data_IF_640953731918
#
_entry.id   IF_640953731918
#
_cell.length_a   1.000
_cell.length_b   1.000
_cell.length_c   1.000
_cell.angle_alpha   90.00
_cell.angle_beta   90.00
_cell.angle_gamma   90.00
#
_symmetry.space_group_name_H-M   'P 1'
#
loop_
_entity.id
_entity.type
_entity.pdbx_description
1 polymer ?
#
# COMPACT_ATOMS: atom_id res chain seq x y z
N UNK A 1 18.22 -30.88 -37.18
CA UNK A 1 18.11 -29.90 -37.32
C UNK A 1 19.10 -28.82 -37.33
N UNK A 2 18.77 -28.48 -38.88
CA UNK A 2 20.04 -27.75 -39.04
C UNK A 2 20.50 -26.02 -39.19
N UNK A 3 20.87 -25.57 -38.72
CA UNK A 3 21.31 -24.15 -38.15
C UNK A 3 22.07 -23.49 -39.48
N UNK A 4 21.36 -22.25 -40.30
CA UNK A 4 22.10 -21.80 -41.32
C UNK A 4 22.17 -20.25 -40.86
N UNK A 5 23.38 -20.13 -40.81
CA UNK A 5 24.62 -18.78 -40.50
C UNK A 5 24.24 -17.99 -41.55
N UNK A 6 23.38 -16.63 -41.29
CA UNK A 6 23.82 -15.86 -42.48
C UNK A 6 24.35 -14.65 -42.03
N UNK A 7 25.47 -14.09 -42.94
CA UNK A 7 26.32 -12.92 -42.40
C UNK A 7 25.51 -11.95 -43.46
N UNK A 8 25.21 -10.87 -42.59
CA UNK A 8 24.54 -9.48 -43.43
C UNK A 8 25.85 -8.91 -43.28
N UNK A 9 25.92 -7.96 -44.40
CA UNK A 9 26.97 -6.95 -44.75
C UNK A 9 26.52 -5.60 -44.21
N UNK A 10 27.41 -5.04 -43.55
CA UNK A 10 27.31 -3.71 -43.08
C UNK A 10 27.42 -2.65 -43.91
N UNK A 11 26.46 -1.78 -44.49
CA UNK A 11 26.97 -0.69 -45.40
C UNK A 11 27.05 0.64 -44.64
N UNK A 12 28.11 1.62 -44.46
CA UNK A 12 28.77 2.83 -43.72
C UNK A 12 28.33 3.82 -44.44
N UNK A 13 27.32 4.53 -43.92
CA UNK A 13 26.96 5.63 -43.92
C UNK A 13 27.28 6.38 -43.71
N UNK A 14 27.24 7.88 -44.64
CA UNK A 14 28.01 9.22 -43.76
C UNK A 14 27.59 9.95 -42.72
N UNK A 15 28.75 10.11 -42.68
CA UNK A 15 29.10 10.81 -40.82
C UNK A 15 29.20 12.05 -40.92
N UNK A 16 27.51 12.45 -40.94
CA UNK A 16 27.36 14.15 -40.83
C UNK A 16 27.97 14.74 -39.00
N UNK A 17 28.83 15.30 -39.07
CA UNK A 17 29.31 15.92 -38.39
C UNK A 17 28.19 17.08 -37.91
N UNK A 18 27.20 16.73 -37.46
CA UNK A 18 26.21 17.87 -36.54
C UNK A 18 26.54 18.85 -35.83
N UNK A 19 27.01 20.22 -36.21
CA UNK A 19 27.46 21.11 -35.40
C UNK A 19 26.24 21.27 -33.86
N UNK A 20 26.60 20.54 -32.82
CA UNK A 20 26.00 20.81 -31.45
C UNK A 20 26.22 21.99 -31.14
N UNK A 21 24.70 22.82 -31.39
CA UNK A 21 24.49 24.17 -30.75
C UNK A 21 25.14 23.83 -29.02
N UNK A 22 25.87 24.75 -28.79
CA UNK A 22 26.25 24.39 -27.08
C UNK A 22 25.40 24.15 -26.14
N UNK A 23 25.22 23.21 -25.67
CA UNK A 23 24.64 22.77 -24.45
C UNK A 23 25.25 23.67 -23.46
N UNK A 24 24.76 24.55 -22.83
CA UNK A 24 24.93 25.43 -22.12
C UNK A 24 25.12 24.05 -21.02
N UNK A 25 26.27 24.49 -19.59
CA UNK A 25 26.34 23.73 -18.60
C UNK A 25 24.99 23.79 -17.96
N UNK A 26 24.45 22.07 -18.18
CA UNK A 26 24.26 21.38 -17.37
C UNK A 26 24.19 21.46 -15.71
N UNK A 27 23.60 22.73 -15.45
CA UNK A 27 23.49 22.78 -13.67
C UNK A 27 23.51 21.54 -13.10
N UNK A 28 24.55 20.97 -12.54
CA UNK A 28 24.72 19.30 -11.83
C UNK A 28 23.81 19.63 -10.45
N UNK A 29 22.86 19.06 -10.58
CA UNK A 29 22.14 19.33 -9.80
C UNK A 29 22.88 18.62 -8.35
N UNK A 30 22.95 19.10 -7.29
CA UNK A 30 23.57 18.62 -6.52
C UNK A 30 22.04 17.45 -5.54
N UNK A 31 22.91 15.93 -5.87
CA UNK A 31 22.13 14.90 -5.55
C UNK A 31 21.69 14.71 -3.74
N UNK A 32 22.22 16.08 -2.69
CA UNK A 32 21.94 15.49 -1.49
C UNK A 32 20.43 16.54 -1.24
N UNK A 33 20.04 17.30 -2.24
CA UNK A 33 18.86 18.36 -1.76
C UNK A 33 17.26 17.67 -2.58
N UNK A 34 16.75 18.07 -1.70
CA UNK A 34 14.94 17.03 -1.77
C UNK A 34 14.16 18.04 -1.75
N UNK A 35 13.11 18.98 -2.32
CA UNK A 35 12.13 19.07 -2.76
C UNK A 35 11.01 18.88 -1.97
N UNK A 36 10.77 19.31 -0.98
CA UNK A 36 9.71 18.07 0.07
C UNK A 36 8.33 18.60 -0.55
N UNK A 37 7.73 19.52 -1.00
CA UNK A 37 6.35 19.61 -1.65
C UNK A 37 6.44 19.21 -2.95
N UNK A 38 7.12 18.86 -3.57
CA UNK A 38 7.14 18.17 -4.88
C UNK A 38 6.85 16.51 -5.04
N UNK A 39 7.63 16.09 -3.84
CA UNK A 39 7.50 14.84 -2.82
C UNK A 39 6.26 14.37 -2.28
N UNK A 40 5.33 15.45 -1.78
CA UNK A 40 4.70 15.29 -0.79
C UNK A 40 3.10 14.16 -1.12
N UNK A 41 2.80 14.24 -2.46
CA UNK A 41 1.87 13.51 -2.72
C UNK A 41 2.36 11.98 -3.29
N UNK A 42 3.12 12.15 -3.58
CA UNK A 42 4.04 10.53 -3.90
C UNK A 42 4.42 9.86 -2.63
N UNK A 43 4.74 10.36 -1.96
CA UNK A 43 4.72 9.68 -0.23
C UNK A 43 3.56 9.32 0.40
N UNK A 44 2.81 10.39 0.23
CA UNK A 44 1.41 9.89 0.76
C UNK A 44 0.60 9.07 0.21
N UNK A 45 0.38 9.06 -1.58
CA UNK A 45 -0.33 7.60 -2.05
C UNK A 45 0.73 7.08 -2.40
N UNK A 46 1.91 7.07 -3.08
CA UNK A 46 2.70 5.77 -3.33
C UNK A 46 3.96 5.12 -2.92
N UNK A 47 3.85 5.53 -1.66
CA UNK A 47 4.88 4.68 -0.76
C UNK A 47 4.65 3.51 -0.57
N UNK A 48 5.17 2.59 -0.58
CA UNK A 48 4.61 1.34 0.11
C UNK A 48 5.67 1.05 0.62
N UNK A 49 5.59 0.18 2.09
CA UNK A 49 6.06 -0.03 3.22
C UNK A 49 7.07 1.19 3.65
N UNK A 50 8.48 0.49 4.16
CA UNK A 50 9.38 1.50 4.43
C UNK A 50 10.09 2.57 3.91
N UNK A 51 10.16 2.45 2.07
CA UNK A 51 10.71 3.02 1.54
C UNK A 51 10.21 4.41 1.13
N UNK A 52 11.02 5.23 1.09
CA UNK A 52 10.69 7.08 0.67
C UNK A 52 10.41 7.17 -0.64
N UNK A 53 9.35 7.72 -1.37
CA UNK A 53 9.47 7.79 -2.51
C UNK A 53 10.22 9.06 -2.84
N UNK A 54 11.22 9.26 -3.59
CA UNK A 54 12.28 10.50 -3.70
C UNK A 54 12.12 11.21 -5.43
N UNK A 55 11.15 11.27 -6.09
CA UNK A 55 11.19 11.79 -7.01
C UNK A 55 11.59 13.53 -7.15
N UNK A 56 13.33 13.89 -7.44
CA UNK A 56 14.20 14.12 -7.78
C UNK A 56 15.47 14.06 -8.03
N UNK A 57 16.40 13.68 -8.53
CA UNK A 57 16.70 14.84 -9.67
C UNK A 57 17.88 14.37 -10.57
N UNK A 58 17.04 13.03 -11.00
CA UNK A 58 18.13 12.28 -12.15
C UNK A 58 16.74 11.65 -12.97
N UNK A 59 16.91 11.37 -14.05
CA UNK A 59 16.22 10.38 -15.06
C UNK A 59 15.82 9.25 -14.61
N UNK A 60 14.72 8.66 -14.10
CA UNK A 60 13.99 7.74 -14.10
C UNK A 60 14.98 6.50 -14.84
N UNK A 61 16.19 5.93 -14.91
CA UNK A 61 16.38 4.42 -15.54
C UNK A 61 15.57 3.73 -14.84
N UNK A 62 14.58 3.26 -15.64
CA UNK A 62 13.14 2.27 -15.11
C UNK A 62 14.61 1.27 -15.33
N UNK A 63 14.30 -0.38 -14.71
CA UNK A 63 15.03 -1.71 -14.18
C UNK A 63 14.81 -1.80 -15.66
N UNK A 64 14.56 -1.51 -17.11
CA UNK A 64 14.47 -1.88 -18.19
C UNK A 64 14.90 -0.79 -19.18
N UNK A 65 15.76 -0.16 -18.76
CA UNK A 65 16.71 0.99 -19.75
C UNK A 65 15.43 2.35 -20.37
N UNK A 66 13.97 1.99 -20.15
CA UNK A 66 13.06 2.60 -20.79
C UNK A 66 12.78 4.51 -19.94
N UNK A 67 13.36 4.93 -20.87
CA UNK A 67 13.18 6.60 -20.17
C UNK A 67 11.53 7.29 -20.58
N UNK A 68 11.17 6.38 -19.66
CA UNK A 68 9.75 7.37 -19.39
C UNK A 68 9.90 8.85 -19.57
N UNK A 69 9.35 9.24 -20.49
CA UNK A 69 8.86 11.09 -20.71
C UNK A 69 8.49 11.51 -19.83
N UNK A 70 9.30 12.65 -18.71
CA UNK A 70 8.24 13.24 -17.65
C UNK A 70 7.48 14.08 -18.74
N UNK A 71 5.88 13.06 -18.14
CA UNK A 71 4.67 13.98 -18.89
C UNK A 71 4.37 15.18 -19.02
N UNK A 72 4.88 16.24 -20.37
CA UNK A 72 4.99 17.51 -20.08
C UNK A 72 3.81 17.89 -21.48
N UNK A 73 2.85 18.98 -20.51
CA UNK A 73 1.87 19.01 -21.28
C UNK A 73 0.48 18.38 -21.45
N UNK A 74 0.15 17.14 -20.64
CA UNK A 74 -1.54 16.91 -20.54
C UNK A 74 -1.62 18.26 -19.36
N UNK A 75 -3.32 18.99 -20.41
CA UNK A 75 -4.50 19.70 -19.29
C UNK A 75 -3.88 18.80 -17.89
N UNK A 76 -3.29 20.27 -16.78
CA UNK A 76 -3.32 20.11 -15.40
C UNK A 76 -4.98 19.54 -15.22
N UNK A 77 -5.44 18.34 -14.81
CA UNK A 77 -6.54 19.18 -14.39
C UNK A 77 -6.31 19.62 -13.21
N UNK A 78 -7.27 20.67 -12.41
CA UNK A 78 -6.91 22.15 -11.31
C UNK A 78 -7.63 21.00 -10.63
N UNK A 79 -7.79 19.28 -10.04
CA UNK A 79 -8.19 18.39 -8.80
C UNK A 79 -7.04 17.75 -8.60
N UNK A 80 -7.16 18.43 -7.04
CA UNK A 80 -6.04 17.74 -6.20
C UNK A 80 -5.62 15.93 -6.45
N UNK A 81 -4.29 15.97 -6.53
CA UNK A 81 -4.10 14.35 -5.92
C UNK A 81 -4.63 13.76 -5.25
N UNK A 82 -4.65 14.28 -4.16
CA UNK A 82 -5.35 13.75 -2.73
C UNK A 82 -7.29 13.87 -3.28
N UNK A 83 -7.66 15.01 -4.04
CA UNK A 83 -9.09 14.49 -4.12
C UNK A 83 -9.65 13.58 -4.75
N UNK A 84 -8.64 13.07 -5.75
CA UNK A 84 -8.63 12.13 -7.32
C UNK A 84 -9.13 10.73 -6.01
N UNK A 85 -7.58 11.07 -5.30
CA UNK A 85 -7.57 9.89 -5.05
C UNK A 85 -8.91 9.31 -3.39
N UNK A 86 -8.95 10.01 -2.85
CA UNK A 86 -9.94 10.00 -1.86
C UNK A 86 -11.56 9.90 -2.31
N UNK A 87 -11.70 10.63 -3.70
CA UNK A 87 -12.84 10.31 -4.85
C UNK A 87 -12.95 8.65 -5.41
N UNK A 88 -12.13 8.13 -5.39
CA UNK A 88 -11.78 6.87 -6.31
C UNK A 88 -12.28 5.90 -4.99
N UNK A 89 -11.03 5.98 -3.64
CA UNK A 89 -12.00 5.35 -2.43
C UNK A 89 -13.19 5.52 -2.41
N UNK A 90 -14.11 6.63 -2.12
CA UNK A 90 -15.20 6.72 -1.60
C UNK A 90 -16.60 6.03 -2.90
N UNK A 91 -15.93 6.44 -4.45
CA UNK A 91 -16.44 5.29 -5.25
C UNK A 91 -16.40 3.69 -5.32
N UNK A 92 -15.19 3.45 -5.09
CA UNK A 92 -15.40 2.12 -4.72
C UNK A 92 -15.94 1.50 -3.56
N UNK A 93 -16.13 2.35 -2.42
CA UNK A 93 -16.90 2.37 -1.18
C UNK A 93 -18.28 1.72 -1.47
N UNK A 94 -18.83 2.83 -2.26
CA UNK A 94 -20.22 2.94 -2.15
C UNK A 94 -21.22 1.87 -3.28
N UNK A 95 -19.99 1.55 -4.87
CA UNK A 95 -20.41 0.76 -5.35
C UNK A 95 -20.20 -0.78 -4.73
N UNK A 96 -19.55 -1.13 -4.27
CA UNK A 96 -19.47 -2.55 -3.09
C UNK A 96 -20.84 -2.54 -2.12
N UNK A 97 -21.03 -1.05 -1.40
CA UNK A 97 -22.32 -1.18 -0.43
C UNK A 97 -23.73 -1.58 -1.95
N UNK A 98 -23.80 -1.25 -2.65
CA UNK A 98 -24.71 -1.42 -3.83
C UNK A 98 -24.96 -2.77 -4.11
N UNK A 99 -23.76 -3.23 -4.90
CA UNK A 99 -23.68 -4.61 -4.97
C UNK A 99 -23.74 -5.61 -3.74
N UNK A 100 -23.56 -5.13 -2.55
CA UNK A 100 -24.01 -6.27 -1.16
C UNK A 100 -25.50 -6.27 -1.14
N UNK A 101 -25.91 -5.31 -1.03
CA UNK A 101 -27.53 -4.19 -0.54
C UNK A 101 -28.56 -3.67 -1.30
N UNK A 102 -28.46 -3.48 -2.52
CA UNK A 102 -29.07 -3.21 -3.98
C UNK A 102 -29.48 -1.76 -3.14
N UNK A 103 -29.20 -0.98 -2.85
CA UNK A 103 -29.01 0.81 -2.27
C UNK A 103 -30.40 1.20 -2.94
N UNK A 104 -31.52 1.82 -2.93
CA UNK A 104 -32.25 2.55 -3.12
C UNK A 104 -31.87 4.01 -3.46
N UNK A 105 -32.06 4.76 -4.57
CA UNK A 105 -32.12 5.81 -5.09
C UNK A 105 -31.56 6.78 -4.02
N UNK A 106 -32.30 7.32 -2.83
CA UNK A 106 -32.29 7.87 -1.95
C UNK A 106 -31.21 7.79 -1.01
N UNK A 107 -30.96 6.34 -0.47
CA UNK A 107 -29.42 6.14 0.21
C UNK A 107 -28.67 5.92 -0.57
N UNK A 108 -28.40 5.91 -1.65
CA UNK A 108 -26.88 5.92 -2.71
C UNK A 108 -26.86 7.52 -2.81
N UNK A 109 -27.78 8.36 -3.04
CA UNK A 109 -27.51 10.19 -2.75
C UNK A 109 -27.03 10.70 -1.19
N UNK A 110 -27.70 10.07 0.00
CA UNK A 110 -27.62 10.29 1.18
C UNK A 110 -26.06 10.00 1.41
N UNK A 111 -25.79 8.50 1.08
CA UNK A 111 -24.66 8.05 1.53
C UNK A 111 -23.30 9.05 0.34
N UNK A 112 -23.74 8.97 -0.83
CA UNK A 112 -22.52 9.64 -2.00
C UNK A 112 -22.20 11.23 -1.52
N UNK A 113 -23.31 12.10 -0.65
CA UNK A 113 -23.13 13.46 -0.44
C UNK A 113 -22.24 13.27 0.87
N UNK A 114 -22.66 12.16 1.69
CA UNK A 114 -21.86 12.29 3.17
C UNK A 114 -19.85 11.35 2.74
N UNK A 115 -20.10 10.90 1.55
CA UNK A 115 -18.49 10.84 1.11
C UNK A 115 -18.25 11.96 0.72
N UNK A 116 -18.73 12.90 -0.14
CA UNK A 116 -18.25 14.18 -0.78
C UNK A 116 -18.17 15.38 0.56
N UNK A 117 -18.49 15.04 1.73
CA UNK A 117 -17.86 16.05 2.71
C UNK A 117 -17.13 15.15 3.39
N UNK A 118 -17.00 14.15 3.73
CA UNK A 118 -15.66 13.66 4.53
C UNK A 118 -14.40 13.58 3.54
N UNK A 119 -14.40 13.58 2.38
CA UNK A 119 -13.17 13.74 0.92
C UNK A 119 -13.05 15.40 1.58
N UNK A 120 -14.48 16.39 1.45
CA UNK A 120 -13.80 17.66 1.23
C UNK A 120 -12.82 18.05 2.84
N UNK A 121 -12.93 17.86 3.82
CA UNK A 121 -12.52 17.77 5.05
C UNK A 121 -11.29 16.88 4.53
N UNK A 122 -10.72 16.16 4.10
CA UNK A 122 -9.81 15.52 4.36
C UNK A 122 -8.90 15.90 3.37
N UNK A 123 -9.42 16.62 2.17
CA UNK A 123 -8.37 17.34 1.66
C UNK A 123 -8.56 18.58 1.86
N UNK A 124 -9.12 19.42 2.88
CA UNK A 124 -8.58 20.53 3.01
C UNK A 124 -7.64 20.60 4.05
N UNK A 125 -7.82 19.14 5.02
CA UNK A 125 -6.61 19.19 6.05
C UNK A 125 -5.42 18.69 4.91
N UNK A 126 -5.41 18.00 4.13
CA UNK A 126 -4.16 18.05 3.36
C UNK A 126 -3.55 18.86 2.99
N UNK A 127 -4.32 19.49 2.26
CA UNK A 127 -3.93 20.72 1.99
C UNK A 127 -3.34 21.78 2.68
N UNK A 128 -3.46 22.00 3.57
CA UNK A 128 -3.15 22.47 5.07
C UNK A 128 -1.71 22.22 5.48
N UNK A 129 -1.70 20.60 5.45
CA UNK A 129 0.05 19.86 5.99
C UNK A 129 0.99 20.48 4.62
N UNK A 130 0.20 20.22 3.14
CA UNK A 130 1.35 20.18 1.93
C UNK A 130 1.97 21.50 1.77
N UNK A 131 0.88 22.49 2.33
CA UNK A 131 1.21 23.90 1.86
C UNK A 131 2.44 24.47 2.31
N UNK A 132 2.43 23.84 3.90
CA UNK A 132 3.75 23.47 4.53
C UNK A 132 5.18 23.46 4.06
N UNK A 133 4.91 22.21 3.19
CA UNK A 133 6.01 22.18 2.19
C UNK A 133 6.27 22.75 0.79
N UNK A 134 5.59 23.96 0.63
CA UNK A 134 5.70 24.54 -0.98
C UNK A 134 6.80 24.85 -0.85
N UNK A 135 7.87 24.92 -2.15
CA UNK A 135 8.84 25.66 -2.36
C UNK A 135 9.85 25.32 -1.61
N UNK A 136 10.00 24.05 -0.38
CA UNK A 136 10.80 23.92 0.70
C UNK A 136 11.84 22.98 0.22
N UNK A 137 12.80 23.24 -0.04
CA UNK A 137 14.56 22.37 -0.64
C UNK A 137 14.90 22.35 0.68
N UNK A 138 15.45 20.90 1.15
CA UNK A 138 16.33 20.77 2.15
C UNK A 138 17.71 19.74 1.52
N UNK A 139 18.58 20.18 2.57
CA UNK A 139 19.93 19.28 2.55
C UNK A 139 19.99 18.55 3.54
N UNK A 140 19.93 16.96 3.00
CA UNK A 140 20.54 15.71 3.59
C UNK A 140 21.80 15.56 4.60
N UNK A 141 22.80 16.47 3.96
CA UNK A 141 24.02 16.38 4.76
C UNK A 141 23.79 17.05 5.92
N UNK A 142 22.80 18.46 5.81
CA UNK A 142 22.95 19.07 7.66
C UNK A 142 21.93 18.28 8.45
N UNK A 143 22.17 18.76 9.42
CA UNK A 143 21.33 18.48 10.88
C UNK A 143 19.92 18.89 10.85
N UNK A 144 19.87 20.20 10.13
CA UNK A 144 18.74 21.24 10.03
C UNK A 144 17.27 20.19 9.14
N UNK A 145 17.97 19.73 7.80
CA UNK A 145 17.10 19.32 6.68
C UNK A 145 16.82 17.19 7.07
N UNK A 146 17.52 16.98 7.80
CA UNK A 146 17.04 15.82 8.54
C UNK A 146 16.20 15.93 9.21
N UNK A 147 16.10 16.63 10.57
CA UNK A 147 14.95 17.24 11.28
C UNK A 147 13.46 17.52 10.76
N UNK A 148 13.54 18.71 9.61
CA UNK A 148 12.61 19.00 8.52
C UNK A 148 12.35 17.52 7.67
N UNK A 149 13.41 16.92 6.90
CA UNK A 149 12.60 15.37 6.54
C UNK A 149 11.79 14.72 8.01
N UNK A 150 12.40 14.25 9.03
CA UNK A 150 11.67 13.51 9.62
C UNK A 150 10.26 14.11 10.69
N UNK A 151 10.16 15.60 10.54
CA UNK A 151 8.70 16.13 10.05
C UNK A 151 7.87 16.04 9.18
N UNK A 152 8.35 15.93 8.25
CA UNK A 152 8.05 15.66 6.74
C UNK A 152 7.46 14.42 6.56
N UNK A 153 8.03 13.22 7.42
CA UNK A 153 7.85 11.80 7.15
C UNK A 153 6.19 11.39 7.93
N UNK A 154 6.50 12.39 8.82
CA UNK A 154 5.41 11.98 10.69
C UNK A 154 3.94 13.03 9.56
N UNK A 155 4.51 14.37 9.22
CA UNK A 155 3.15 14.69 8.83
C UNK A 155 2.55 13.97 7.84
N UNK A 156 3.23 13.15 6.45
CA UNK A 156 2.54 12.77 5.93
C UNK A 156 2.20 10.97 6.43
N UNK A 157 3.17 10.40 7.14
CA UNK A 157 2.02 9.39 8.16
C UNK A 157 0.95 9.93 8.79
N UNK A 158 0.89 10.78 9.44
CA UNK A 158 -0.43 11.48 9.45
C UNK A 158 -1.65 11.27 8.72
N UNK A 159 -1.56 12.26 7.75
CA UNK A 159 -2.32 12.18 6.67
C UNK A 159 -2.75 10.72 5.70
N UNK A 160 -1.84 9.97 6.17
CA UNK A 160 -1.98 8.63 5.81
C UNK A 160 -2.90 7.74 6.71
N UNK A 161 -2.85 8.25 7.59
CA UNK A 161 -3.98 7.52 9.04
C UNK A 161 -5.11 7.72 8.60
N UNK A 162 -5.10 9.48 8.55
CA UNK A 162 -6.24 9.76 7.98
C UNK A 162 -7.09 9.47 6.67
N UNK A 163 -6.30 9.22 5.66
CA UNK A 163 -7.01 8.65 4.65
C UNK A 163 -7.47 7.22 4.47
N UNK A 164 -6.73 5.95 5.67
CA UNK A 164 -7.27 4.61 5.88
C UNK A 164 -8.49 4.95 6.88
N UNK A 165 -8.71 5.58 7.47
CA UNK A 165 -9.85 6.04 8.63
C UNK A 165 -10.91 6.87 7.72
N UNK A 166 -10.97 6.97 6.39
CA UNK A 166 -11.44 8.61 5.85
C UNK A 166 -13.10 8.18 5.86
N UNK A 167 -13.26 7.03 5.99
CA UNK A 167 -14.71 6.49 5.81
C UNK A 167 -14.78 5.42 7.00
N UNK A 168 -13.96 5.46 7.70
CA UNK A 168 -14.39 4.70 9.10
C UNK A 168 -16.12 5.15 10.35
N UNK A 169 -16.16 4.22 11.13
CA UNK A 169 -17.70 4.51 11.91
C UNK A 169 -17.41 5.91 12.15
N UNK A 170 -16.39 6.86 12.85
CA UNK A 170 -16.51 8.33 13.22
C UNK A 170 -16.59 9.37 12.28
N UNK A 171 -16.55 8.38 10.94
CA UNK A 171 -17.16 9.73 9.73
C UNK A 171 -18.05 10.22 9.32
N UNK A 172 -18.54 10.97 8.59
CA UNK A 172 -19.61 11.55 8.64
C UNK A 172 -20.55 10.33 7.87
N UNK A 173 -19.69 9.52 6.60
CA UNK A 173 -20.43 8.31 5.69
C UNK A 173 -20.46 7.26 7.01
N UNK A 174 -19.61 6.86 7.77
CA UNK A 174 -19.98 5.91 9.01
C UNK A 174 -21.23 6.00 9.75
N UNK A 175 -21.40 7.05 10.34
CA UNK A 175 -22.68 7.40 10.76
C UNK A 175 -23.52 7.47 9.87
N UNK A 176 -23.70 8.22 8.70
CA UNK A 176 -25.05 8.27 7.90
C UNK A 176 -25.25 6.80 7.41
N UNK A 177 -24.14 6.20 6.97
CA UNK A 177 -24.52 4.82 6.45
C UNK A 177 -25.25 4.05 7.53
N UNK A 178 -24.66 4.25 8.97
CA UNK A 178 -25.80 3.30 10.30
C UNK A 178 -27.51 3.66 10.25
N UNK A 179 -27.84 4.69 9.81
CA UNK A 179 -29.05 5.25 9.99
C UNK A 179 -30.06 5.41 8.41
N UNK A 180 -28.87 4.54 7.75
CA UNK A 180 -29.39 5.03 6.02
C UNK A 180 -30.00 3.66 5.42
N UNK A 181 -29.64 2.19 6.45
CA UNK A 181 -29.31 1.19 6.04
C UNK A 181 -30.54 0.72 6.55
N UNK A 182 -31.31 -0.28 6.10
CA UNK A 182 -32.42 -1.22 7.44
C UNK A 182 -31.56 -2.31 7.90
N UNK A 183 -31.71 -2.67 9.03
CA UNK A 183 -31.00 -4.13 9.22
C UNK A 183 -30.52 -5.00 8.57
N UNK A 184 -31.72 -5.37 7.71
CA UNK A 184 -31.13 -6.52 6.60
C UNK A 184 -29.83 -6.22 5.74
N UNK A 185 -30.43 -4.75 5.46
CA UNK A 185 -28.83 -4.43 4.57
C UNK A 185 -27.71 -4.27 5.37
N UNK A 186 -27.78 -3.78 6.73
CA UNK A 186 -26.80 -3.98 7.23
C UNK A 186 -26.10 -5.36 8.21
N UNK A 187 -26.96 -5.66 8.06
CA UNK A 187 -26.62 -7.62 8.49
C UNK A 187 -26.09 -8.13 6.68
N UNK A 188 -26.37 -7.53 5.81
CA UNK A 188 -25.42 -7.68 4.39
C UNK A 188 -24.17 -7.45 4.41
N UNK A 189 -24.13 -5.87 4.19
CA UNK A 189 -22.57 -5.44 4.60
C UNK A 189 -21.70 -6.13 5.73
N UNK A 190 -22.43 -6.58 6.77
CA UNK A 190 -21.42 -6.96 7.92
C UNK A 190 -20.81 -8.71 7.27
N UNK A 191 -22.22 -9.30 7.07
CA UNK A 191 -21.51 -10.62 6.46
C UNK A 191 -20.44 -10.82 4.97
N UNK A 192 -20.80 -9.75 4.42
CA UNK A 192 -19.82 -9.72 3.36
C UNK A 192 -18.76 -9.11 3.67
N UNK A 193 -18.70 -8.26 4.78
CA UNK A 193 -17.23 -7.83 5.03
C UNK A 193 -16.44 -8.90 6.07
N UNK A 194 -17.10 -9.42 6.25
CA UNK A 194 -16.86 -10.59 7.08
C UNK A 194 -16.07 -11.69 5.83
N UNK A 195 -16.64 -11.84 5.18
CA UNK A 195 -16.45 -13.40 3.87
C UNK A 195 -15.30 -12.89 3.17
N UNK A 196 -15.58 -11.02 2.99
CA UNK A 196 -13.87 -10.52 2.15
C UNK A 196 -12.38 -10.57 3.01
N UNK A 197 -12.62 -10.81 4.47
CA UNK A 197 -11.69 -10.77 5.10
C UNK A 197 -11.09 -12.18 5.59
N UNK A 198 -12.06 -12.79 5.52
CA UNK A 198 -11.64 -14.33 5.91
C UNK A 198 -11.07 -14.97 4.14
N UNK A 199 -11.84 -14.89 3.25
CA UNK A 199 -11.09 -15.39 2.18
C UNK A 199 -9.37 -14.27 1.65
N UNK A 200 -9.45 -13.24 2.02
CA UNK A 200 -8.03 -12.40 1.86
C UNK A 200 -7.07 -13.15 2.90
N UNK A 201 -7.75 -13.68 4.35
CA UNK A 201 -6.77 -14.06 5.15
C UNK A 201 -6.34 -15.68 4.78
N UNK A 202 -7.25 -16.43 4.42
CA UNK A 202 -7.15 -17.94 3.58
C UNK A 202 -5.92 -17.58 2.38
N UNK A 203 -6.37 -16.82 1.82
CA UNK A 203 -5.09 -16.10 0.39
C UNK A 203 -3.35 -15.97 1.23
N UNK A 204 -3.72 -15.06 2.25
CA UNK A 204 -2.14 -14.70 2.90
C UNK A 204 -1.75 -16.48 3.69
N UNK A 205 -2.68 -17.37 4.32
CA UNK A 205 -2.16 -17.73 5.04
C UNK A 205 -1.75 -18.96 3.97
N UNK A 206 -2.47 -19.80 2.74
CA UNK A 206 -1.89 -20.08 1.68
C UNK A 206 -0.84 -19.74 1.42
N UNK A 207 -0.64 -18.66 0.76
CA UNK A 207 0.72 -18.23 0.03
C UNK A 207 1.81 -18.71 0.89
N UNK A 208 1.89 -18.01 2.41
CA UNK A 208 2.41 -18.08 3.25
C UNK A 208 3.54 -19.47 3.46
N UNK A 209 2.18 -20.30 3.38
CA UNK A 209 2.65 -22.19 3.97
C UNK A 209 3.29 -22.67 3.11
N UNK A 210 2.69 -22.35 1.63
CA UNK A 210 4.28 -23.17 0.42
C UNK A 210 5.17 -22.29 0.71
N UNK A 211 5.71 -21.49 0.99
CA UNK A 211 7.17 -20.68 1.30
C UNK A 211 7.48 -21.43 2.66
N UNK A 212 6.96 -21.58 3.78
CA UNK A 212 6.99 -22.38 4.62
C UNK A 212 7.64 -23.81 4.78
N UNK A 213 6.98 -24.37 3.69
CA UNK A 213 6.80 -26.03 3.10
C UNK A 213 7.81 -25.93 2.44
N UNK A 214 8.36 -25.05 1.37
CA UNK A 214 9.69 -24.79 0.61
C UNK A 214 10.65 -24.88 1.94
N UNK A 215 10.91 -24.13 2.97
CA UNK A 215 11.46 -24.59 4.45
C UNK A 215 11.83 -25.34 5.48
N UNK A 216 10.88 -25.85 5.38
CA UNK A 216 10.64 -26.61 6.41
C UNK A 216 10.21 -28.46 6.04
N UNK A 217 10.10 -28.16 4.69
CA UNK A 217 9.34 -30.10 4.20
C UNK A 217 8.62 -30.82 4.99
N UNK A 218 7.51 -29.91 4.82
CA UNK A 218 6.50 -30.46 5.91
C UNK A 218 5.33 -31.77 5.08
N UNK A 219 5.27 -32.46 5.77
CA UNK A 219 4.40 -33.40 5.45
C UNK A 219 2.68 -32.96 5.20
N UNK A 220 2.03 -33.67 4.55
CA UNK A 220 0.57 -32.80 4.37
C UNK A 220 0.00 -33.03 5.71
N UNK A 221 0.34 -33.52 6.51
CA UNK A 221 -0.71 -33.60 8.15
C UNK A 221 -0.12 -32.68 8.67
N UNK A 222 1.48 -32.08 8.68
CA UNK A 222 1.67 -30.77 9.46
C UNK A 222 1.05 -29.68 8.72
N UNK A 223 1.18 -29.41 7.65
CA UNK A 223 0.81 -28.50 6.90
C UNK A 223 -0.64 -28.31 7.21
N UNK A 224 -1.75 -29.53 6.97
CA UNK A 224 -3.02 -28.88 7.57
C UNK A 224 -3.42 -28.26 9.27
N UNK A 225 -2.48 -28.95 9.66
CA UNK A 225 -2.48 -28.82 11.40
C UNK A 225 -1.74 -26.97 11.65
N UNK A 226 -0.63 -26.75 10.47
CA UNK A 226 -0.43 -25.27 10.47
C UNK A 226 -1.67 -24.39 9.85
N UNK A 227 -2.14 -24.31 8.81
CA UNK A 227 -3.28 -24.13 8.35
C UNK A 227 -4.30 -24.15 9.18
N UNK A 228 -4.92 -25.34 9.92
CA UNK A 228 -5.97 -24.72 10.49
C UNK A 228 -6.25 -24.32 12.20
N UNK A 229 -4.63 -24.01 12.54
CA UNK A 229 -3.97 -23.30 13.62
C UNK A 229 -4.26 -22.14 13.32
N UNK A 230 -3.45 -21.42 11.98
CA UNK A 230 -3.79 -20.08 11.35
C UNK A 230 -5.00 -19.50 11.44
N UNK A 231 -5.70 -20.48 10.87
CA UNK A 231 -7.39 -20.47 10.31
C UNK A 231 -8.42 -20.10 11.46
N UNK A 232 -7.97 -20.59 12.25
CA UNK A 232 -8.42 -20.51 13.85
C UNK A 232 -8.45 -18.95 14.66
N UNK A 233 -7.72 -18.95 14.20
CA UNK A 233 -7.18 -16.75 14.47
C UNK A 233 -6.95 -16.07 13.30
N UNK A 234 -8.17 -15.80 12.64
CA UNK A 234 -8.41 -14.96 11.87
C UNK A 234 -7.85 -13.31 12.02
N UNK A 235 -6.93 -12.60 11.84
CA UNK A 235 -6.93 -11.49 12.23
C UNK A 235 -8.46 -10.08 11.71
N UNK A 236 -8.53 -9.01 12.58
CA UNK A 236 -9.27 -8.14 12.27
C UNK A 236 -8.21 -7.28 10.85
N UNK A 237 -8.91 -7.87 9.83
CA UNK A 237 -7.95 -7.14 8.52
C UNK A 237 -8.81 -6.09 8.17
N UNK A 238 -8.28 -5.16 7.59
CA UNK A 238 -8.80 -3.75 7.22
C UNK A 238 -8.99 -4.75 5.37
N UNK A 239 -10.37 -4.44 5.61
CA UNK A 239 -10.56 -4.99 3.44
C UNK A 239 -10.92 -3.89 2.52
N UNK A 240 -11.05 -2.20 3.48
CA UNK A 240 -11.12 -1.75 2.31
C UNK A 240 -9.79 -0.31 2.14
N UNK A 241 -8.69 -0.82 2.74
CA UNK A 241 -7.68 0.02 1.85
C UNK A 241 -6.88 0.04 0.50
N UNK A 242 -7.05 1.28 0.05
CA UNK A 242 -6.14 1.17 -1.88
C UNK A 242 -5.08 0.67 -1.53
N UNK A 243 -4.13 1.06 -0.08
CA UNK A 243 -2.92 0.20 -0.17
C UNK A 243 -2.69 -1.23 -0.15
N UNK A 244 -4.08 -2.19 -0.02
CA UNK A 244 -4.01 -3.38 0.36
C UNK A 244 -4.24 -4.03 -0.97
N UNK A 245 -4.27 -3.81 -2.49
CA UNK A 245 -4.01 -3.78 -3.72
C UNK A 245 -2.72 -4.09 -4.34
N UNK A 246 -1.82 -3.75 -3.25
CA UNK A 246 -0.13 -3.70 -3.09
C UNK A 246 -0.06 -4.86 -2.12
N UNK A 247 0.62 -6.43 -3.47
CA UNK A 247 0.89 -7.31 -3.12
C UNK A 247 2.26 -7.49 -2.05
N UNK A 248 2.05 -6.56 -1.08
CA UNK A 248 3.48 -6.79 -0.36
C UNK A 248 3.41 -8.16 0.57
N UNK A 249 3.86 -9.40 -0.59
CA UNK A 249 4.07 -10.40 -0.01
C UNK A 249 5.17 -10.56 1.27
N UNK A 250 5.91 -9.52 1.40
CA UNK A 250 6.56 -9.92 3.08
C UNK A 250 5.74 -9.22 4.44
N UNK A 251 5.08 -8.23 3.64
CA UNK A 251 3.79 -7.90 5.22
C UNK A 251 3.01 -8.87 5.34
N UNK A 252 2.47 -9.88 4.19
CA UNK A 252 1.60 -10.75 3.91
C UNK A 252 2.32 -11.71 4.92
N UNK A 253 3.70 -12.41 4.64
CA UNK A 253 3.97 -13.20 5.26
C UNK A 253 4.40 -13.09 7.00
N UNK A 254 5.17 -11.95 6.50
CA UNK A 254 5.28 -11.21 8.45
C UNK A 254 3.89 -11.32 9.44
N UNK A 255 2.94 -11.28 9.09
CA UNK A 255 1.74 -11.19 9.61
C UNK A 255 0.64 -12.56 9.75
N UNK A 256 1.05 -13.22 9.12
CA UNK A 256 0.76 -14.72 8.90
C UNK A 256 1.94 -15.07 9.95
N UNK A 257 3.36 -15.10 10.61
CA UNK A 257 4.15 -15.45 11.22
C UNK A 257 4.00 -14.69 12.60
N UNK A 258 3.16 -13.25 12.45
CA UNK A 258 2.91 -12.61 13.90
C UNK A 258 1.50 -13.56 14.28
N UNK A 259 0.66 -13.76 13.56
CA UNK A 259 -0.42 -14.60 14.49
C UNK A 259 -0.22 -15.85 14.56
N UNK A 260 0.83 -16.58 13.93
CA UNK A 260 1.23 -17.74 14.44
C UNK A 260 1.84 -17.45 15.77
N UNK A 261 2.51 -17.04 16.19
CA UNK A 261 3.26 -16.38 17.44
C UNK A 261 2.59 -16.48 18.58
N UNK A 262 1.12 -16.07 18.15
CA UNK A 262 0.14 -15.95 19.10
C UNK A 262 -0.59 -16.90 19.01
N UNK A 263 -0.72 -18.10 18.38
CA UNK A 263 -1.92 -19.35 18.52
C UNK A 263 -1.14 -20.31 19.42
N UNK A 264 -1.97 -20.79 20.00
CA UNK A 264 -1.32 -22.12 20.83
C UNK A 264 -0.84 -23.21 19.93
N UNK A 265 0.82 -23.02 20.41
CA UNK A 265 1.90 -23.87 19.51
C UNK A 265 1.93 -25.43 19.71
N UNK A 266 1.07 -25.92 20.70
CA UNK A 266 0.84 -27.17 21.82
C UNK A 266 0.97 -28.05 21.10
N UNK A 267 -0.37 -28.19 19.71
CA UNK A 267 0.06 -28.82 18.97
C UNK A 267 0.79 -29.21 17.85
N UNK A 268 1.30 -28.13 17.54
CA UNK A 268 1.79 -28.00 16.10
C UNK A 268 3.15 -28.65 16.55
N UNK A 269 3.70 -28.14 17.97
CA UNK A 269 4.78 -28.64 18.13
C UNK A 269 5.12 -30.22 18.08
N UNK A 270 4.07 -30.34 18.72
CA UNK A 270 3.93 -32.06 18.74
C UNK A 270 3.91 -32.69 17.28
N UNK A 271 3.77 -32.22 16.35
CA UNK A 271 3.80 -32.90 15.51
C UNK A 271 4.82 -32.19 14.52
N UNK A 272 5.69 -31.54 14.30
CA UNK A 272 7.18 -31.35 14.41
C UNK A 272 8.09 -31.73 14.88
N UNK A 273 9.26 -32.14 13.97
CA UNK A 273 10.70 -32.53 14.10
C UNK A 273 11.34 -31.36 14.69
N UNK A 274 11.94 -31.61 15.96
CA UNK A 274 12.86 -30.32 16.98
C UNK A 274 13.50 -29.50 15.59
N UNK A 275 14.35 -30.03 14.66
CA UNK A 275 14.59 -28.81 13.13
C UNK A 275 13.53 -28.21 12.79
N UNK A 276 12.66 -28.85 12.19
CA UNK A 276 11.01 -28.03 12.29
C UNK A 276 10.83 -27.18 12.94
N UNK A 277 10.70 -27.39 14.26
CA UNK A 277 10.21 -26.13 15.29
C UNK A 277 11.00 -25.46 15.41
N UNK A 278 12.27 -25.31 15.40
CA UNK A 278 13.49 -24.69 15.85
C UNK A 278 13.24 -23.49 14.64
N UNK A 279 12.69 -23.85 13.45
CA UNK A 279 12.80 -23.08 12.48
C UNK A 279 11.71 -22.10 12.05
N UNK A 280 10.28 -23.00 12.80
CA UNK A 280 9.42 -22.02 12.86
C UNK A 280 9.31 -21.13 13.64
N UNK A 281 9.80 -21.46 14.73
CA UNK A 281 10.59 -20.67 15.84
C UNK A 281 10.95 -19.10 15.66
N UNK A 282 11.72 -19.22 14.88
CA UNK A 282 12.25 -18.41 14.08
C UNK A 282 11.57 -17.37 13.15
N UNK A 283 10.41 -17.95 12.86
CA UNK A 283 9.80 -17.07 11.90
C UNK A 283 8.57 -16.74 12.70
N UNK A 284 8.17 -17.22 13.82
CA UNK A 284 7.38 -16.67 14.76
C UNK A 284 8.01 -15.35 15.66
N UNK A 285 9.30 -15.72 15.97
CA UNK A 285 9.80 -14.43 16.85
C UNK A 285 9.87 -13.53 15.91
N UNK A 286 10.39 -13.33 14.32
CA UNK A 286 10.24 -12.66 13.16
C UNK A 286 8.72 -12.05 13.29
N UNK A 287 7.99 -12.32 13.18
CA UNK A 287 6.47 -11.54 12.75
C UNK A 287 6.08 -11.26 14.08
N UNK A 288 6.19 -11.68 15.31
CA UNK A 288 6.73 -10.86 16.80
C UNK A 288 6.97 -10.25 17.36
N UNK A 289 8.32 -9.51 16.27
CA UNK A 289 9.72 -8.68 16.35
C UNK A 289 8.81 -7.34 15.52
N UNK A 290 7.97 -7.79 14.38
CA UNK A 290 7.76 -6.91 13.10
C UNK A 290 6.26 -6.12 13.23
N UNK A 291 5.61 -6.87 14.91
CA UNK A 291 4.23 -6.36 15.34
C UNK A 291 3.89 -4.89 15.42
N UNK A 292 4.68 -3.61 16.03
CA UNK A 292 4.25 -2.28 15.70
C UNK A 292 4.67 -1.58 14.36
N UNK A 293 5.54 -2.84 13.51
CA UNK A 293 5.37 -2.37 11.99
C UNK A 293 4.39 -2.92 10.84
N UNK A 294 3.90 -3.76 11.42
CA UNK A 294 2.50 -4.51 10.76
C UNK A 294 1.17 -3.90 11.15
N UNK A 295 1.82 -3.09 12.24
CA UNK A 295 0.51 -2.24 12.61
C UNK A 295 0.40 -1.00 12.20
N UNK A 296 1.65 -0.37 12.43
CA UNK A 296 1.99 0.85 11.51
C UNK A 296 1.63 0.75 10.03
N UNK A 297 1.95 -0.33 9.05
CA UNK A 297 1.21 -0.23 7.95
C UNK A 297 -0.45 -0.23 7.68
N UNK A 298 -0.93 -0.39 8.63
CA UNK A 298 -2.66 -0.17 8.74
C UNK A 298 -3.12 -1.26 8.49
N UNK A 299 -2.73 -2.81 8.22
CA UNK A 299 -3.31 -3.60 7.82
C UNK A 299 -4.48 -4.43 8.94
N UNK A 300 -4.43 -3.84 9.60
CA UNK A 300 -5.29 -4.22 11.06
C UNK A 300 -6.09 -3.40 11.12
N UNK A 301 -7.27 -3.39 11.44
CA UNK A 301 -8.01 -2.74 12.38
C UNK A 301 -7.71 -2.26 13.33
N UNK A 302 -7.59 -1.17 13.77
CA UNK A 302 -7.59 -0.44 15.39
C UNK A 302 -7.86 -1.52 16.34
N UNK A 303 -7.37 -1.78 16.81
CA UNK A 303 -8.57 -2.98 18.23
C UNK A 303 -8.34 -0.78 19.36
N UNK A 304 -9.66 -0.68 19.18
CA UNK A 304 -10.03 0.13 20.10
C UNK A 304 -9.66 -0.31 21.43
N UNK A 305 -9.67 0.31 22.39
CA UNK A 305 -9.42 0.01 23.80
C UNK A 305 -10.59 0.19 24.53
#
# INVERSE_FOLDING_TARGET
MVCVVTCGAVRADDDRVVEEAGAGPAAAQEPHFIELGANFDANLFEQSGNGWVLRGGGVRLGRNGVVLPNGAGGVQSSESSALRQARALGEKRLARLDEACRLSETQRQALHLAIESDIRRFVDDVDAVRSRYDGLRINMNDQAGQKQWHQFQQDVQRCRNQLRGLFDEQSLFGRVLAGTLDEQQLAGVVKESRARRSFRWRAMVAATLVKMDDALGLSQRQHESIERTLLAREPALRTDDPAAERDDAHLQMNLVYMVLSEADAGPIKTELSERQWRTLALFMNQGKAMRSWIEQQGVLESRRP
#
